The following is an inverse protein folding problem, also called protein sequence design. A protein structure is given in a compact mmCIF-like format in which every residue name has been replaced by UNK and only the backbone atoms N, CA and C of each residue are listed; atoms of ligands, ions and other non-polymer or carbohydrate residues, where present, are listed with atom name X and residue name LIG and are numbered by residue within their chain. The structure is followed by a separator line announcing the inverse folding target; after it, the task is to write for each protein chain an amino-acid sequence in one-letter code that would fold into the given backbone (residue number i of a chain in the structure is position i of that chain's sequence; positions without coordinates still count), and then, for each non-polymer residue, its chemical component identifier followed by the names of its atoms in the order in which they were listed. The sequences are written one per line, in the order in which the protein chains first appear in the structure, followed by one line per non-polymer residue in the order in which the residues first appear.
data_IF_603308037118
#
_entry.id   IF_603308037118
#
_cell.length_a   1.000
_cell.length_b   1.000
_cell.length_c   1.000
_cell.angle_alpha   90.00
_cell.angle_beta   90.00
_cell.angle_gamma   90.00
#
_symmetry.space_group_name_H-M   'P 1'
#
loop_
_entity.id
_entity.type
_entity.pdbx_description
1 polymer ?
#
# COMPACT_ATOMS: atom_id res chain seq x y z
N UNK A 1 15.67 -7.46 -72.32
CA UNK A 1 15.61 -8.24 -73.37
C UNK A 1 16.27 -9.78 -72.72
N UNK A 2 15.23 -10.75 -72.63
CA UNK A 2 14.18 -10.90 -73.50
C UNK A 2 13.02 -11.65 -72.62
N UNK A 3 11.65 -11.49 -72.85
CA UNK A 3 10.64 -12.02 -72.54
C UNK A 3 9.84 -13.79 -73.15
N UNK A 4 9.81 -14.32 -72.63
CA UNK A 4 8.92 -15.52 -73.16
C UNK A 4 7.74 -15.43 -71.91
N UNK A 5 6.25 -15.41 -72.23
CA UNK A 5 5.01 -15.43 -72.00
C UNK A 5 4.26 -16.95 -71.74
N UNK A 6 3.03 -16.57 -71.49
CA UNK A 6 2.08 -17.96 -71.84
C UNK A 6 1.70 -18.66 -71.10
N UNK A 7 0.67 -18.20 -70.14
CA UNK A 7 -1.13 -19.20 -70.47
C UNK A 7 -0.76 -19.83 -69.01
N UNK A 8 -2.23 -19.22 -68.08
CA UNK A 8 -3.51 -19.77 -68.08
C UNK A 8 -3.71 -21.34 -66.95
N UNK A 9 -4.21 -21.12 -65.71
CA UNK A 9 -5.39 -21.44 -65.78
C UNK A 9 -6.15 -21.21 -64.11
N UNK A 10 -7.07 -20.48 -64.40
CA UNK A 10 -8.13 -20.81 -63.12
C UNK A 10 -8.23 -20.80 -61.73
N UNK A 11 -9.19 -19.62 -60.95
CA UNK A 11 -9.70 -19.65 -59.71
C UNK A 11 -10.73 -20.87 -59.50
N UNK A 12 -11.01 -21.63 -58.69
CA UNK A 12 -12.44 -21.79 -58.34
C UNK A 12 -12.91 -20.98 -56.79
N UNK A 13 -13.97 -20.10 -56.98
CA UNK A 13 -14.74 -19.28 -55.69
C UNK A 13 -15.72 -20.56 -55.40
N UNK A 14 -15.84 -20.86 -54.22
CA UNK A 14 -16.82 -21.52 -53.71
C UNK A 14 -17.42 -21.04 -52.33
N UNK A 15 -18.40 -20.41 -52.57
CA UNK A 15 -19.65 -19.87 -51.40
C UNK A 15 -20.44 -21.07 -51.36
N UNK A 16 -20.81 -21.67 -50.19
CA UNK A 16 -21.71 -22.29 -49.77
C UNK A 16 -21.88 -21.99 -48.27
N UNK A 17 -23.44 -22.09 -48.40
CA UNK A 17 -24.20 -21.76 -47.75
C UNK A 17 -24.96 -21.23 -46.59
N UNK A 18 -25.68 -20.09 -45.91
CA UNK A 18 -26.32 -20.02 -45.39
C UNK A 18 -27.24 -21.19 -44.66
N UNK A 19 -27.36 -21.59 -43.28
CA UNK A 19 -28.53 -22.53 -42.90
C UNK A 19 -28.39 -21.59 -41.57
N UNK A 20 -30.14 -20.74 -41.71
CA UNK A 20 -30.56 -20.53 -40.74
C UNK A 20 -31.21 -21.73 -39.57
N UNK A 21 -30.83 -21.59 -38.47
CA UNK A 21 -31.75 -22.48 -37.18
C UNK A 21 -32.14 -21.27 -36.51
N UNK A 22 -33.33 -21.30 -36.49
CA UNK A 22 -34.34 -20.13 -35.39
C UNK A 22 -34.45 -21.51 -33.88
N UNK A 23 -35.33 -20.59 -33.10
CA UNK A 23 -36.19 -21.32 -31.63
C UNK A 23 -34.95 -21.99 -30.88
N UNK A 24 -35.16 -20.72 -29.80
CA UNK A 24 -34.88 -21.43 -28.18
C UNK A 24 -34.96 -20.18 -26.81
N UNK A 25 -35.95 -19.13 -26.66
CA UNK A 25 -36.21 -18.88 -25.64
C UNK A 25 -35.32 -19.67 -24.76
N UNK A 26 -34.42 -19.44 -23.62
CA UNK A 26 -33.82 -19.62 -22.49
C UNK A 26 -33.54 -18.17 -21.98
N UNK A 27 -34.03 -17.05 -21.58
CA UNK A 27 -33.83 -15.76 -21.22
C UNK A 27 -34.19 -15.60 -19.91
N UNK A 28 -35.56 -16.22 -19.33
CA UNK A 28 -36.24 -16.03 -18.26
C UNK A 28 -36.23 -16.67 -17.34
N UNK A 29 -35.86 -18.05 -16.98
CA UNK A 29 -35.74 -18.80 -16.28
C UNK A 29 -34.60 -18.49 -14.93
N UNK A 30 -33.45 -18.28 -14.97
CA UNK A 30 -32.57 -17.88 -14.30
C UNK A 30 -32.81 -16.59 -13.15
N UNK A 31 -33.88 -15.47 -13.90
CA UNK A 31 -33.90 -14.40 -12.99
C UNK A 31 -35.17 -14.37 -12.06
N UNK A 32 -35.91 -15.70 -12.10
CA UNK A 32 -37.12 -16.02 -10.97
C UNK A 32 -36.16 -17.10 -9.79
N UNK A 33 -35.92 -17.85 -10.09
CA UNK A 33 -34.81 -18.80 -9.61
C UNK A 33 -33.86 -18.05 -8.24
N UNK A 34 -33.35 -16.93 -8.52
CA UNK A 34 -32.39 -16.28 -7.52
C UNK A 34 -33.33 -15.36 -6.94
N UNK A 35 -34.47 -14.57 -7.07
CA UNK A 35 -35.23 -14.02 -6.25
C UNK A 35 -35.81 -14.66 -5.61
N UNK A 36 -36.81 -15.76 -5.59
CA UNK A 36 -37.30 -16.89 -5.12
C UNK A 36 -35.95 -17.23 -3.65
N UNK A 37 -34.48 -17.75 -3.86
CA UNK A 37 -33.66 -17.77 -2.88
C UNK A 37 -33.50 -16.50 -1.45
N UNK A 38 -33.90 -15.30 -2.09
CA UNK A 38 -33.74 -14.23 -1.35
C UNK A 38 -34.75 -13.43 -0.31
N UNK A 39 -35.67 -14.05 -0.91
CA UNK A 39 -37.07 -13.85 0.15
C UNK A 39 -37.05 -14.90 1.33
N UNK A 40 -36.32 -15.99 1.06
CA UNK A 40 -36.33 -16.95 1.92
C UNK A 40 -35.98 -16.94 3.24
N UNK A 41 -34.37 -16.28 2.85
CA UNK A 41 -33.14 -15.99 3.74
C UNK A 41 -34.33 -14.33 4.99
N UNK A 42 -34.80 -13.30 3.90
CA UNK A 42 -35.28 -11.91 4.98
C UNK A 42 -36.38 -12.82 5.71
N UNK A 43 -36.98 -13.87 5.62
CA UNK A 43 -38.16 -14.26 5.96
C UNK A 43 -37.30 -15.40 7.29
N UNK A 44 -36.11 -15.87 7.04
CA UNK A 44 -35.87 -16.54 8.57
C UNK A 44 -35.08 -15.60 9.92
N UNK A 45 -34.75 -14.37 9.39
CA UNK A 45 -34.27 -12.95 10.44
C UNK A 45 -35.24 -12.23 10.67
N UNK A 46 -36.43 -12.55 10.70
CA UNK A 46 -37.30 -11.64 11.20
C UNK A 46 -38.03 -12.69 12.12
N UNK A 47 -37.91 -13.92 12.73
CA UNK A 47 -38.66 -14.91 13.18
C UNK A 47 -37.89 -15.26 14.81
N UNK A 48 -36.81 -14.02 15.39
CA UNK A 48 -36.23 -14.05 16.46
C UNK A 48 -35.89 -12.57 17.45
N UNK A 49 -37.35 -12.20 17.64
CA UNK A 49 -37.34 -11.31 18.82
C UNK A 49 -38.64 -11.77 19.87
N UNK A 50 -38.22 -12.72 20.06
CA UNK A 50 -38.87 -13.09 21.84
C UNK A 50 -37.93 -13.18 23.06
N UNK A 51 -37.98 -12.40 23.14
CA UNK A 51 -37.16 -12.94 24.64
C UNK A 51 -37.59 -12.00 25.98
N UNK A 52 -38.31 -12.54 26.62
CA UNK A 52 -39.34 -11.44 27.84
C UNK A 52 -38.06 -11.13 29.17
N UNK A 53 -38.17 -9.57 29.66
CA UNK A 53 -37.43 -9.26 30.88
C UNK A 53 -37.62 -10.23 31.78
N UNK A 54 -36.56 -10.75 32.40
CA UNK A 54 -36.19 -11.05 33.78
C UNK A 54 -36.00 -9.85 34.59
N UNK A 55 -36.88 -9.38 36.07
CA UNK A 55 -36.87 -8.50 36.55
C UNK A 55 -35.62 -9.48 37.72
N UNK A 56 -34.79 -8.43 37.89
CA UNK A 56 -33.59 -8.40 39.19
C UNK A 56 -33.49 -7.15 39.90
N UNK A 57 -33.85 -7.12 40.90
CA UNK A 57 -33.53 -6.12 42.29
C UNK A 57 -32.35 -5.54 42.47
N UNK A 58 -32.85 -4.24 42.92
CA UNK A 58 -31.65 -3.40 43.45
C UNK A 58 -30.99 -3.96 44.50
N UNK A 59 -29.49 -3.71 44.94
CA UNK A 59 -29.37 -3.54 46.60
C UNK A 59 -27.80 -2.83 46.40
N UNK A 60 -27.47 -2.10 47.00
CA UNK A 60 -26.48 -0.56 47.01
C UNK A 60 -25.52 -0.73 47.59
N UNK A 61 -24.10 0.03 47.06
CA UNK A 61 -22.79 -0.18 46.92
C UNK A 61 -22.14 0.13 48.62
N UNK A 62 -20.74 0.64 48.80
CA UNK A 62 -20.45 1.30 48.51
C UNK A 62 -18.34 1.32 48.51
N UNK A 63 -17.73 3.07 48.25
CA UNK A 63 -16.86 3.75 48.42
C UNK A 63 -15.71 3.27 47.27
N UNK A 64 -15.71 4.70 46.43
CA UNK A 64 -14.83 5.27 45.99
C UNK A 64 -13.39 5.59 47.25
N UNK A 65 -12.10 5.01 46.36
CA UNK A 65 -10.93 5.48 47.17
C UNK A 65 -10.05 6.45 45.90
N UNK A 66 -9.88 7.39 46.56
CA UNK A 66 -9.12 8.25 45.87
C UNK A 66 -7.81 7.97 45.84
N UNK A 67 -7.02 7.64 44.73
CA UNK A 67 -5.84 7.35 44.38
C UNK A 67 -5.55 8.51 43.49
N UNK A 68 -4.16 9.42 44.23
CA UNK A 68 -3.27 10.69 43.78
C UNK A 68 -2.39 9.76 43.19
N UNK A 69 -2.79 9.69 41.63
CA UNK A 69 -1.42 9.36 40.52
C UNK A 69 -0.97 10.52 40.13
N UNK A 70 0.35 11.10 40.81
CA UNK A 70 1.27 11.71 40.17
C UNK A 70 1.89 11.76 38.82
N UNK A 71 1.57 12.20 37.65
CA UNK A 71 2.06 12.03 36.56
C UNK A 71 3.54 11.79 36.41
N UNK A 72 4.52 10.73 36.34
CA UNK A 72 6.02 10.22 35.79
C UNK A 72 5.48 10.08 34.34
N UNK A 73 6.63 11.04 33.67
CA UNK A 73 6.29 10.41 32.20
C UNK A 73 7.11 9.46 31.69
N UNK A 74 6.12 8.20 31.61
CA UNK A 74 6.56 7.26 30.89
C UNK A 74 7.35 7.49 29.81
N UNK A 75 8.58 7.44 29.47
CA UNK A 75 8.76 6.89 28.13
C UNK A 75 8.62 5.88 27.25
N UNK A 76 7.21 5.43 26.73
CA UNK A 76 7.20 4.47 26.35
C UNK A 76 7.74 3.92 25.78
N UNK A 77 7.73 2.22 26.47
CA UNK A 77 8.87 1.41 26.17
C UNK A 77 7.74 0.43 25.19
N UNK A 78 7.88 1.40 23.66
CA UNK A 78 6.41 0.30 22.34
C UNK A 78 6.34 -0.95 22.97
N UNK A 79 5.62 -1.45 23.30
CA UNK A 79 5.10 -3.04 23.52
C UNK A 79 5.35 -3.68 21.95
N UNK A 80 6.34 -4.56 21.56
CA UNK A 80 6.25 -5.82 20.60
C UNK A 80 4.68 -6.10 20.10
N UNK A 81 4.12 -6.32 21.01
CA UNK A 81 2.63 -6.83 20.63
C UNK A 81 1.32 -6.07 19.58
N UNK A 82 2.19 -4.61 19.15
CA UNK A 82 1.05 -3.73 18.60
C UNK A 82 1.12 -4.18 16.97
N UNK A 83 2.65 -4.28 16.80
CA UNK A 83 2.76 -4.49 15.33
C UNK A 83 2.47 -6.29 14.73
N UNK A 84 2.32 -7.10 15.76
CA UNK A 84 2.58 -8.70 15.63
C UNK A 84 1.88 -9.20 14.92
N UNK A 85 0.47 -8.74 14.22
CA UNK A 85 -0.23 -9.53 13.24
C UNK A 85 -0.27 -8.77 11.92
N UNK A 86 0.57 -8.24 11.79
CA UNK A 86 0.92 -7.26 10.41
C UNK A 86 2.44 -7.44 9.58
N UNK A 87 2.61 -7.66 8.44
CA UNK A 87 4.03 -7.54 7.96
C UNK A 87 4.87 -6.62 8.58
N UNK A 88 4.46 -5.68 9.34
CA UNK A 88 5.65 -5.02 10.08
C UNK A 88 6.21 -4.95 11.44
N UNK A 89 5.61 -6.55 11.82
CA UNK A 89 5.95 -7.25 12.64
C UNK A 89 7.61 -7.73 12.10
N UNK A 90 7.95 -8.50 11.43
CA UNK A 90 9.10 -9.25 10.44
C UNK A 90 9.86 -7.74 10.38
N UNK A 91 9.65 -6.87 10.18
CA UNK A 91 10.82 -6.02 9.66
C UNK A 91 11.28 -5.12 11.03
N UNK A 92 10.22 -5.21 12.03
CA UNK A 92 10.41 -4.92 13.45
C UNK A 92 11.61 -5.68 14.22
N UNK A 93 10.99 -7.07 14.22
CA UNK A 93 12.04 -8.36 14.86
C UNK A 93 13.76 -8.37 14.03
N UNK A 94 13.70 -7.66 12.97
CA UNK A 94 15.07 -7.86 12.33
C UNK A 94 15.53 -6.41 12.83
N UNK A 95 14.89 -5.47 13.29
CA UNK A 95 15.36 -4.11 13.50
C UNK A 95 15.60 -3.19 12.36
N UNK A 96 14.68 -3.14 11.70
CA UNK A 96 14.79 -2.38 10.67
C UNK A 96 14.03 -1.40 10.48
N UNK A 97 12.72 -1.40 11.33
CA UNK A 97 12.36 0.29 11.46
C UNK A 97 12.95 1.22 12.43
N UNK A 98 13.29 2.00 12.05
CA UNK A 98 14.36 3.43 12.41
C UNK A 98 13.45 4.69 12.96
N UNK A 99 14.10 5.05 13.37
CA UNK A 99 13.89 6.72 13.87
C UNK A 99 12.11 7.16 14.04
N UNK A 100 11.43 5.89 14.55
CA UNK A 100 10.05 6.05 14.01
C UNK A 100 8.90 7.28 15.08
N UNK A 101 8.77 8.11 14.23
CA UNK A 101 7.68 8.97 14.48
C UNK A 101 6.27 8.76 15.01
N UNK A 102 5.84 7.96 14.22
CA UNK A 102 4.72 7.07 14.30
C UNK A 102 4.88 5.54 14.10
N UNK A 103 3.90 4.91 15.30
CA UNK A 103 4.36 3.39 15.19
C UNK A 103 3.41 2.63 16.22
N UNK A 104 1.91 2.16 15.69
CA UNK A 104 1.07 1.33 16.03
C UNK A 104 -0.23 1.43 15.56
N UNK A 105 -0.92 1.43 16.30
CA UNK A 105 -2.85 2.23 15.72
C UNK A 105 -2.65 3.58 15.61
N UNK A 106 -3.74 3.08 14.38
CA UNK A 106 -4.19 4.02 13.91
C UNK A 106 -5.30 4.30 14.56
N UNK A 107 -6.18 5.93 13.47
CA UNK A 107 -7.58 6.09 13.85
C UNK A 107 -8.47 5.07 13.19
N UNK A 108 -8.22 4.54 12.27
CA UNK A 108 -9.08 3.81 11.10
C UNK A 108 -8.90 2.34 11.98
N UNK A 109 -10.08 1.75 12.17
CA UNK A 109 -10.50 0.18 12.58
C UNK A 109 -9.31 -0.91 12.21
N UNK A 110 -8.69 -1.73 12.87
CA UNK A 110 -7.96 -2.81 12.91
C UNK A 110 -6.43 -1.89 11.50
N UNK A 111 -6.26 -1.03 11.51
CA UNK A 111 -5.31 -0.57 10.94
C UNK A 111 -3.93 -0.21 11.75
N UNK A 112 -2.83 -1.12 11.09
CA UNK A 112 -1.51 -0.06 11.87
C UNK A 112 -0.79 0.24 10.99
N UNK A 113 0.00 1.41 11.21
CA UNK A 113 0.84 2.36 11.15
C UNK A 113 1.78 2.72 10.97
N UNK A 114 3.09 2.75 10.44
CA UNK A 114 4.48 2.86 10.51
C UNK A 114 4.95 4.53 10.21
N UNK A 115 5.48 5.06 10.24
CA UNK A 115 6.39 6.38 9.83
C UNK A 115 7.62 6.57 11.07
N UNK A 116 8.25 6.71 9.35
CA UNK A 116 10.08 6.78 10.47
C UNK A 116 11.17 6.75 8.94
N UNK A 117 11.95 5.70 8.90
CA UNK A 117 12.69 5.37 8.50
C UNK A 117 13.05 3.75 8.59
N UNK A 118 13.46 2.84 7.13
CA UNK A 118 13.53 1.72 6.97
C UNK A 118 14.81 1.32 6.29
N UNK A 119 15.83 0.44 7.19
CA UNK A 119 16.89 -0.01 7.15
C UNK A 119 17.40 -1.10 5.73
N UNK A 120 17.48 -0.86 4.61
CA UNK A 120 17.53 -1.61 3.90
C UNK A 120 18.74 -2.91 4.00
N UNK A 121 20.45 -1.78 4.06
CA UNK A 121 21.25 -2.58 4.55
C UNK A 121 21.86 -2.01 5.42
N UNK A 122 22.29 -3.11 6.55
CA UNK A 122 22.77 -2.71 7.92
C UNK A 122 24.11 -2.90 7.31
N UNK A 123 25.29 -2.16 7.99
CA UNK A 123 26.66 -1.97 8.64
C UNK A 123 27.43 -2.90 9.30
N UNK A 124 28.54 -2.98 8.75
CA UNK A 124 29.34 -4.28 9.39
C UNK A 124 29.66 -3.81 11.29
N UNK A 125 28.82 -4.69 11.92
CA UNK A 125 28.79 -4.58 13.41
C UNK A 125 30.21 -4.64 14.41
N UNK A 126 30.72 -2.90 14.84
CA UNK A 126 32.01 -3.44 15.00
C UNK A 126 32.02 -3.08 16.40
N UNK A 127 32.18 -4.38 17.53
CA UNK A 127 32.42 -3.79 19.35
C UNK A 127 31.18 -3.09 19.95
N UNK A 128 30.43 -3.80 19.26
CA UNK A 128 28.59 -3.94 20.17
C UNK A 128 28.17 -2.47 20.03
N UNK A 129 28.98 -1.83 19.15
CA UNK A 129 27.86 -0.56 18.81
C UNK A 129 27.37 -0.53 17.97
N UNK A 130 25.75 -0.23 17.79
CA UNK A 130 24.84 -0.27 16.21
C UNK A 130 25.42 1.05 15.48
N UNK A 131 26.08 0.32 14.75
CA UNK A 131 26.28 1.60 13.30
C UNK A 131 25.28 1.93 12.51
N UNK A 132 24.71 3.01 11.67
CA UNK A 132 23.91 3.33 10.95
C UNK A 132 24.08 2.63 10.09
N UNK A 133 22.61 2.12 9.65
CA UNK A 133 22.97 1.79 8.02
C UNK A 133 23.62 1.65 6.90
N UNK A 134 24.40 1.34 6.11
CA UNK A 134 25.02 1.72 5.30
C UNK A 134 23.79 1.55 4.06
N UNK A 135 22.55 1.74 4.12
CA UNK A 135 21.33 1.95 3.13
C UNK A 135 20.38 2.02 3.73
N UNK A 136 19.11 3.62 3.62
CA UNK A 136 17.91 3.27 4.02
C UNK A 136 17.41 4.03 3.22
N UNK A 137 15.63 3.51 3.14
CA UNK A 137 14.61 4.35 3.01
C UNK A 137 14.23 5.30 4.03
N UNK A 138 14.31 6.59 3.28
CA UNK A 138 13.65 7.78 4.70
C UNK A 138 12.50 8.09 4.49
N UNK A 139 12.02 8.83 5.42
CA UNK A 139 10.70 9.60 5.40
C UNK A 139 9.79 8.67 5.00
N UNK A 140 9.25 7.06 5.63
CA UNK A 140 8.89 5.96 4.99
C UNK A 140 7.56 6.66 5.91
N UNK A 141 6.53 6.28 5.17
CA UNK A 141 5.13 6.07 5.71
C UNK A 141 4.05 4.92 5.17
N UNK A 142 3.90 4.07 6.21
CA UNK A 142 3.19 2.63 5.67
C UNK A 142 1.81 2.13 6.58
N UNK A 143 1.42 1.65 5.92
CA UNK A 143 -0.23 1.04 6.46
C UNK A 143 -0.37 -0.22 6.02
N UNK A 144 -0.96 -1.40 7.14
CA UNK A 144 -1.04 -2.50 6.98
C UNK A 144 -2.69 -3.05 7.67
N UNK A 145 -3.30 -3.30 7.92
CA UNK A 145 -4.67 -3.95 8.13
C UNK A 145 -3.89 -5.16 9.03
N UNK A 146 -4.29 -5.32 10.16
CA UNK A 146 -4.51 -6.61 11.34
C UNK A 146 -5.37 -7.77 10.76
N UNK A 147 -3.82 -8.97 10.70
CA UNK A 147 -4.21 -9.89 9.93
C UNK A 147 -4.03 -10.11 8.35
N UNK A 148 -3.47 -9.15 7.60
CA UNK A 148 -3.20 -9.13 6.28
C UNK A 148 -1.98 -9.26 6.23
N UNK A 149 -1.87 -10.38 5.26
CA UNK A 149 -0.01 -10.53 5.37
C UNK A 149 0.75 -9.08 4.55
N UNK A 150 -0.19 -8.37 3.43
CA UNK A 150 0.94 -7.36 2.85
C UNK A 150 0.33 -5.74 3.42
N UNK A 151 0.86 -4.84 2.89
CA UNK A 151 1.07 -3.99 2.84
C UNK A 151 -0.04 -3.16 2.07
N UNK A 152 -1.00 -2.51 2.33
CA UNK A 152 -1.65 -1.88 1.41
C UNK A 152 -1.50 -0.62 1.15
N UNK A 153 -0.73 0.01 2.14
CA UNK A 153 0.02 1.37 1.35
C UNK A 153 1.35 1.14 2.10
N UNK A 154 2.77 1.69 1.28
CA UNK A 154 3.98 2.52 1.67
C UNK A 154 4.53 3.34 0.69
N UNK A 155 4.85 4.21 1.21
CA UNK A 155 6.03 5.53 0.66
C UNK A 155 7.41 6.03 1.53
N UNK A 156 8.37 6.48 0.65
CA UNK A 156 9.59 6.29 0.90
C UNK A 156 10.35 7.22 0.12
N UNK A 157 10.82 7.87 0.46
CA UNK A 157 12.55 8.36 -0.23
C UNK A 157 13.67 7.60 -0.32
N UNK A 158 14.27 7.88 -1.89
CA UNK A 158 15.57 6.71 -1.70
C UNK A 158 16.09 8.11 -2.91
N UNK A 159 17.57 7.75 -2.43
CA UNK A 159 18.92 8.36 -2.83
C UNK A 159 19.17 8.00 -4.65
N UNK A 160 18.82 7.44 -4.83
CA UNK A 160 19.00 6.34 -6.14
C UNK A 160 17.69 5.54 -6.45
N UNK A 161 17.38 5.53 -7.82
CA UNK A 161 15.98 4.32 -8.20
C UNK A 161 16.85 2.96 -8.04
N UNK A 162 18.25 2.68 -8.39
CA UNK A 162 18.74 1.60 -8.31
C UNK A 162 18.34 1.06 -6.82
N UNK A 163 18.31 1.84 -5.57
CA UNK A 163 18.08 1.27 -4.37
C UNK A 163 16.43 0.93 -4.39
N UNK A 164 15.18 0.50 -5.45
CA UNK A 164 14.26 0.39 -5.70
C UNK A 164 14.84 -1.17 -4.97
N UNK A 165 15.17 -1.79 -6.04
CA UNK A 165 15.80 -3.29 -5.39
C UNK A 165 15.63 -3.93 -4.47
N UNK A 166 16.63 -2.80 -3.17
CA UNK A 166 16.64 -3.58 -2.33
C UNK A 166 15.82 -2.69 -0.78
N UNK A 167 14.52 -2.40 -1.36
CA UNK A 167 13.41 -2.27 -1.08
C UNK A 167 12.54 -2.99 -1.39
N UNK A 168 12.22 -3.80 -2.75
CA UNK A 168 11.71 -4.87 -2.77
C UNK A 168 12.30 -5.83 -2.37
N UNK A 169 13.30 -6.61 -2.12
CA UNK A 169 13.61 -7.58 -1.33
C UNK A 169 13.60 -7.47 0.16
N UNK A 170 13.36 -6.10 0.90
CA UNK A 170 13.78 -6.15 1.87
C UNK A 170 11.88 -6.31 2.78
N UNK A 171 11.27 -5.60 1.52
CA UNK A 171 9.34 -5.87 1.90
C UNK A 171 9.01 -7.58 1.63
N UNK A 172 10.13 -7.88 0.60
CA UNK A 172 9.25 -9.06 0.04
C UNK A 172 8.27 -9.52 0.25
N UNK A 173 7.43 -10.87 0.78
CA UNK A 173 6.26 -11.13 0.79
C UNK A 173 5.14 -10.12 1.33
N UNK A 174 5.39 -9.10 2.05
CA UNK A 174 4.93 -7.88 2.52
C UNK A 174 4.27 -7.19 1.01
N UNK A 175 4.53 -7.66 0.04
CA UNK A 175 4.21 -6.55 -1.20
C UNK A 175 3.28 -7.75 -1.85
N UNK A 176 2.21 -7.10 -2.55
CA UNK A 176 1.16 -7.15 -3.23
C UNK A 176 1.03 -6.26 -4.60
N UNK A 177 0.06 -7.24 -5.82
CA UNK A 177 -0.25 -6.25 -7.03
C UNK A 177 -1.68 -5.25 -6.53
N UNK A 178 -1.99 -5.35 -5.24
CA UNK A 178 -3.09 -4.51 -4.55
C UNK A 178 -2.72 -3.83 -3.74
N UNK A 179 -1.24 -3.73 -3.05
CA UNK A 179 -0.96 -2.45 -2.23
C UNK A 179 -0.62 -1.22 -3.10
N UNK A 180 -0.07 -0.08 -2.89
CA UNK A 180 0.24 1.49 -3.47
C UNK A 180 1.01 1.78 -2.70
N UNK A 181 2.25 1.36 -3.62
CA UNK A 181 3.63 1.59 -3.22
C UNK A 181 4.27 3.15 -3.94
N UNK A 182 4.85 4.04 -3.47
CA UNK A 182 5.30 5.20 -3.79
C UNK A 182 6.94 5.62 -3.74
N UNK A 183 7.57 5.55 -4.45
CA UNK A 183 9.27 5.79 -4.31
C UNK A 183 9.53 7.00 -4.48
N UNK A 184 9.99 8.03 -4.15
CA UNK A 184 10.28 9.31 -4.47
C UNK A 184 11.89 9.07 -4.41
N UNK A 185 12.44 9.58 -5.77
CA UNK A 185 13.82 9.16 -5.89
C UNK A 185 14.52 10.67 -6.55
N UNK A 186 15.50 10.99 -5.97
CA UNK A 186 16.74 12.10 -6.22
C UNK A 186 17.33 11.90 -7.73
N UNK A 187 17.61 11.19 -8.17
CA UNK A 187 17.70 11.27 -9.74
C UNK A 187 16.88 10.74 -10.56
N UNK A 188 15.69 11.21 -10.55
CA UNK A 188 14.76 10.69 -11.24
C UNK A 188 14.48 12.17 -11.91
N UNK A 189 14.59 12.04 -13.77
CA UNK A 189 13.87 13.86 -14.33
C UNK A 189 12.53 13.93 -13.50
N UNK A 190 12.68 15.66 -13.20
CA UNK A 190 11.64 16.06 -12.54
C UNK A 190 10.19 16.11 -13.59
N UNK A 191 10.27 15.86 -14.98
CA UNK A 191 9.51 16.03 -15.48
C UNK A 191 8.71 14.56 -15.91
N UNK A 192 9.32 13.41 -15.35
CA UNK A 192 8.69 12.19 -15.45
C UNK A 192 8.05 11.25 -14.66
N UNK A 193 7.33 10.25 -14.70
CA UNK A 193 6.60 9.96 -13.68
C UNK A 193 6.69 8.69 -14.32
N UNK A 194 7.14 7.57 -13.48
CA UNK A 194 6.87 5.77 -13.81
C UNK A 194 6.02 4.68 -12.73
N UNK A 195 5.83 3.99 -13.57
CA UNK A 195 5.11 2.86 -12.93
C UNK A 195 6.15 1.74 -13.21
N UNK A 196 6.96 0.86 -12.28
CA UNK A 196 7.58 -0.35 -12.20
C UNK A 196 7.06 -1.16 -11.94
N UNK A 197 6.62 -2.12 -12.42
CA UNK A 197 6.61 -3.40 -11.77
C UNK A 197 7.54 -4.21 -11.51
N UNK A 198 7.46 -4.91 -10.32
CA UNK A 198 8.75 -5.58 -9.80
C UNK A 198 8.15 -6.15 -8.51
N UNK A 199 8.95 -7.33 -8.50
CA UNK A 199 8.73 -8.61 -7.27
C UNK A 199 7.16 -8.81 -6.97
N UNK A 200 6.31 -8.59 -8.17
CA UNK A 200 4.67 -9.06 -8.06
C UNK A 200 4.39 -7.39 -7.58
N UNK A 201 4.78 -6.58 -7.19
CA UNK A 201 4.08 -5.16 -7.12
C UNK A 201 4.39 -4.34 -8.15
N UNK A 202 3.75 -2.95 -7.98
CA UNK A 202 3.54 -2.13 -9.00
C UNK A 202 3.76 -0.86 -8.28
N UNK A 203 5.53 -0.18 -8.44
CA UNK A 203 5.92 1.14 -7.73
C UNK A 203 5.68 2.52 -8.49
N UNK A 204 5.08 3.25 -8.06
CA UNK A 204 5.02 4.57 -8.33
C UNK A 204 6.55 5.11 -7.91
N UNK A 205 7.43 5.66 -8.92
CA UNK A 205 8.60 6.01 -9.15
C UNK A 205 8.03 7.49 -9.65
N UNK A 206 8.55 8.45 -8.77
CA UNK A 206 8.19 9.61 -8.49
C UNK A 206 9.77 10.59 -8.23
N UNK A 207 9.98 12.01 -9.03
CA UNK A 207 11.10 12.51 -8.42
C UNK A 207 10.54 13.69 -6.88
N UNK A 208 11.68 13.79 -6.48
CA UNK A 208 11.69 14.54 -5.59
C UNK A 208 12.92 15.74 -5.46
N UNK A 209 12.94 16.83 -5.56
CA UNK A 209 13.89 17.28 -5.05
C UNK A 209 13.14 18.92 -4.28
N UNK A 210 14.16 18.74 -2.83
CA UNK A 210 14.48 19.78 -2.02
C UNK A 210 12.77 19.68 -1.16
N UNK A 211 11.98 18.60 -1.40
CA UNK A 211 11.14 18.44 -0.39
C UNK A 211 10.77 17.39 0.43
N UNK A 212 9.90 17.20 1.34
CA UNK A 212 9.42 15.94 1.75
C UNK A 212 8.57 14.62 1.27
N UNK A 213 8.33 13.47 1.12
CA UNK A 213 7.50 12.06 0.80
C UNK A 213 6.54 12.62 0.90
N UNK A 214 6.58 13.21 2.45
CA UNK A 214 5.08 13.72 3.34
C UNK A 214 4.00 14.81 1.85
N UNK A 215 5.16 16.10 1.50
CA UNK A 215 4.63 17.35 0.89
C UNK A 215 4.54 16.60 -0.56
N UNK A 216 5.11 16.17 -1.22
CA UNK A 216 5.05 15.16 -2.20
C UNK A 216 3.61 14.41 -2.36
N UNK A 217 3.26 13.69 -1.16
CA UNK A 217 2.20 12.64 -1.69
C UNK A 217 1.21 13.52 -0.94
N UNK A 218 1.12 14.66 -0.12
CA UNK A 218 0.15 15.69 0.12
C UNK A 218 -0.53 15.93 -1.73
N UNK A 219 0.50 16.60 -2.85
CA UNK A 219 0.10 17.51 -3.77
C UNK A 219 -0.01 16.27 -4.51
N UNK A 220 0.29 15.05 -4.86
CA UNK A 220 -0.28 13.94 -5.65
C UNK A 220 -1.44 13.72 -5.52
N UNK A 221 -2.06 13.44 -4.04
CA UNK A 221 -3.65 12.78 -3.57
C UNK A 221 -3.92 14.52 -3.44
N UNK A 222 -3.80 15.22 -4.18
CA UNK A 222 -4.61 16.93 -3.91
C UNK A 222 -5.44 17.06 -2.28
N UNK A 223 -4.16 16.50 -1.44
CA UNK A 223 -4.74 16.58 0.18
C UNK A 223 -4.05 18.01 0.54
N UNK A 224 -5.25 18.63 1.61
CA UNK A 224 -4.72 20.29 1.52
C UNK A 224 -4.29 20.28 3.00
N UNK A 225 -3.42 21.48 3.30
CA UNK A 225 -2.72 21.05 4.62
C UNK A 225 -3.35 21.81 5.90
N UNK A 226 -4.83 22.31 5.31
CA UNK A 226 -5.70 22.55 5.95
C UNK A 226 -6.33 21.87 6.70
N UNK A 227 -6.80 20.60 6.27
CA UNK A 227 -7.62 19.47 6.86
C UNK A 227 -6.89 18.92 7.67
N UNK A 228 -5.56 18.81 7.60
CA UNK A 228 -4.42 17.59 8.63
C UNK A 228 -4.07 18.66 9.40
N UNK A 229 -4.31 20.30 9.71
CA UNK A 229 -3.85 20.25 10.99
C UNK A 229 -4.63 20.30 12.28
N UNK A 230 -5.95 19.52 11.72
CA UNK A 230 -7.07 19.30 12.89
C UNK A 230 -6.83 17.60 13.07
N UNK A 231 -5.97 16.66 12.56
CA UNK A 231 -5.66 15.29 12.85
C UNK A 231 -4.59 15.15 13.46
N UNK A 232 -4.50 14.16 14.39
CA UNK A 232 -3.29 13.73 15.30
C UNK A 232 -1.91 13.11 14.02
N UNK A 233 -1.15 12.26 14.51
CA UNK A 233 -0.04 12.05 13.61
C UNK A 233 -0.48 10.74 13.09
N UNK A 234 -1.39 9.58 13.60
CA UNK A 234 -1.72 8.70 12.87
C UNK A 234 -2.98 9.19 12.00
N UNK A 235 -4.07 9.71 12.53
CA UNK A 235 -4.93 10.53 11.76
C UNK A 235 -4.45 11.45 10.68
N UNK A 236 -3.17 11.79 10.82
CA UNK A 236 -2.50 12.21 9.16
C UNK A 236 -2.31 11.22 8.17
N UNK A 237 -1.68 10.14 9.14
CA UNK A 237 -1.32 8.50 7.72
C UNK A 237 -2.60 8.28 7.70
N UNK A 238 -3.59 8.33 8.00
CA UNK A 238 -4.58 7.67 7.72
C UNK A 238 -4.81 8.34 6.25
N UNK A 239 -5.45 9.71 6.54
CA UNK A 239 -6.06 10.34 5.16
C UNK A 239 -4.51 10.20 4.14
N UNK A 240 -3.78 10.43 3.90
CA UNK A 240 -2.55 10.07 2.85
C UNK A 240 -3.22 8.46 2.43
N UNK A 241 -3.06 7.49 3.51
CA UNK A 241 -3.58 6.05 2.93
C UNK A 241 -4.32 6.02 2.20
N UNK A 242 -5.71 6.61 2.70
CA UNK A 242 -6.97 6.44 2.56
C UNK A 242 -6.57 6.90 1.10
N UNK A 243 -6.54 7.97 0.80
CA UNK A 243 -6.55 8.79 -0.68
C UNK A 243 -5.33 7.91 -1.56
N UNK A 244 -4.09 7.27 -0.87
CA UNK A 244 -3.54 7.06 -1.96
C UNK A 244 -3.67 5.30 -2.15
N UNK A 245 -4.73 4.97 -1.03
CA UNK A 245 -5.46 3.65 -1.88
C UNK A 245 -6.30 3.52 -3.16
N UNK A 246 -6.77 5.07 -3.47
CA UNK A 246 -7.88 5.36 -4.30
C UNK A 246 -7.11 5.64 -5.58
N UNK A 247 -5.69 5.68 -5.07
CA UNK A 247 -4.67 6.30 -6.68
C UNK A 247 -4.98 5.69 -7.59
N UNK A 248 -5.25 5.67 -8.91
CA UNK A 248 -5.30 5.35 -9.92
C UNK A 248 -5.22 6.23 -11.50
N UNK A 249 -4.51 6.87 -11.00
CA UNK A 249 -3.65 7.90 -12.45
C UNK A 249 -2.64 6.74 -12.88
N UNK A 250 -2.71 6.50 -14.33
CA UNK A 250 -1.97 5.71 -15.45
C UNK A 250 -0.36 7.08 -15.16
N UNK A 251 0.62 6.15 -15.12
CA UNK A 251 2.21 6.86 -15.61
C UNK A 251 2.48 5.41 -16.54
N UNK A 252 3.81 6.39 -17.27
CA UNK A 252 4.64 5.80 -18.05
C UNK A 252 5.26 4.33 -17.89
N UNK A 253 4.77 3.39 -17.97
CA UNK A 253 5.35 2.21 -17.61
C UNK A 253 6.97 1.74 -18.48
N UNK A 254 7.82 1.65 -17.30
CA UNK A 254 8.85 0.87 -17.23
C UNK A 254 9.40 -0.22 -16.54
N UNK A 255 10.68 -1.11 -17.40
CA UNK A 255 11.18 -1.93 -16.35
C UNK A 255 12.25 -1.80 -15.79
N UNK A 256 12.54 -1.98 -14.80
CA UNK A 256 13.34 -1.91 -13.82
C UNK A 256 14.84 -1.65 -14.46
N UNK A 257 14.93 -2.18 -15.14
CA UNK A 257 16.56 -2.48 -16.28
C UNK A 257 16.29 -0.82 -17.23
N UNK A 258 15.41 -0.15 -17.75
CA UNK A 258 15.55 0.72 -18.19
C UNK A 258 15.54 1.89 -17.43
N UNK A 259 14.85 1.65 -16.32
CA UNK A 259 14.75 2.93 -15.58
C UNK A 259 16.32 2.93 -14.57
N UNK A 260 17.17 2.04 -15.01
CA UNK A 260 18.54 2.21 -14.61
C UNK A 260 19.28 3.04 -15.29
N UNK A 261 19.34 2.58 -16.76
CA UNK A 261 19.65 3.37 -17.67
C UNK A 261 19.43 4.92 -18.42
N UNK A 262 17.47 5.15 -17.71
CA UNK A 262 17.09 6.33 -17.90
C UNK A 262 17.43 7.72 -16.53
N UNK A 263 17.99 6.98 -15.68
CA UNK A 263 18.23 7.82 -14.42
C UNK A 263 19.66 8.85 -14.96
N UNK A 264 19.28 9.69 -13.71
CA UNK A 264 20.56 10.63 -13.31
C UNK A 264 21.48 10.51 -12.95
N UNK A 265 22.41 11.17 -12.78
CA UNK A 265 23.67 11.15 -11.48
C UNK A 265 23.33 11.12 -10.46
N UNK A 266 23.51 10.39 -9.57
CA UNK A 266 23.23 10.19 -8.15
C UNK A 266 23.91 11.48 -7.01
N UNK A 267 23.29 12.55 -6.87
CA UNK A 267 23.64 13.61 -6.08
C UNK A 267 24.21 13.04 -4.51
N UNK A 268 25.30 13.55 -4.67
CA UNK A 268 26.22 13.34 -2.92
C UNK A 268 25.64 14.18 -2.26
N UNK A 269 24.61 13.49 -0.82
CA UNK A 269 24.45 14.32 0.22
C UNK A 269 24.75 15.06 1.07
N UNK A 270 26.47 14.53 1.19
CA UNK A 270 27.25 14.88 1.71
C UNK A 270 28.31 16.11 1.44
N UNK A 271 28.12 16.69 -0.08
CA UNK A 271 28.79 17.63 -1.10
C UNK A 271 29.12 18.47 -0.16
N UNK A 272 27.96 19.62 0.80
CA UNK A 272 27.83 20.32 1.42
C UNK A 272 27.90 20.33 3.05
N UNK A 273 28.49 19.45 3.13
CA UNK A 273 28.59 19.03 4.98
C UNK A 273 29.83 19.73 5.12
N UNK A 274 30.37 20.75 6.25
CA UNK A 274 31.28 21.25 6.75
C UNK A 274 31.89 19.85 7.32
N UNK A 275 33.23 19.49 7.16
CA UNK A 275 34.01 18.49 8.01
C UNK A 275 34.22 18.79 9.02
#
# INVERSE_FOLDING_TARGET
MAACDVRDVAFPTNRAPFVANDMGSTGQSARIACLALALALVRMLQSSRHIPPRMCEAAPGPRACKIHQRGMLMTDTISHHELDETPLASLQHQGRLLNAVFRGHTNAPRRIGFRGELALRFGPRLADEARPPELSCEQVMAVADVSDPHLSFFAGWLLSFEYLRDVAEVLGNALSARGKYFLFCDNVDLSRRYQVPYNGAVFYVLPIVESTVYNEMLELLHLEKSELKRKDTAGKLDAVADAAILFDLPFDTISYAEGLEAMGPVRNPNENRPV
#
